data_IF_611547640348
#
_entry.id   IF_611547640348
#
_cell.length_a   1.000
_cell.length_b   1.000
_cell.length_c   1.000
_cell.angle_alpha   90.00
_cell.angle_beta   90.00
_cell.angle_gamma   90.00
#
_symmetry.space_group_name_H-M   'P 1'
#
loop_
_entity.id
_entity.type
_entity.pdbx_description
1 polymer ?
#
# COMPACT_ATOMS: atom_id res chain seq x y z
N UNK A 1 -35.68 -22.11 5.52
CA UNK A 1 -35.60 -21.39 5.48
C UNK A 1 -36.78 -20.30 4.59
N UNK A 2 -37.50 -19.44 5.65
CA UNK A 2 -38.38 -18.35 5.86
C UNK A 2 -37.72 -17.65 4.55
N UNK A 3 -38.59 -17.27 3.48
CA UNK A 3 -38.65 -16.33 2.42
C UNK A 3 -38.04 -14.69 3.06
N UNK A 4 -37.94 -14.21 4.88
CA UNK A 4 -37.53 -13.08 4.82
C UNK A 4 -35.85 -13.48 5.08
N UNK A 5 -35.63 -14.88 5.55
CA UNK A 5 -33.95 -14.61 5.92
C UNK A 5 -33.67 -15.15 4.34
N UNK A 6 -34.11 -15.54 3.23
CA UNK A 6 -33.59 -15.61 1.82
C UNK A 6 -32.86 -14.08 1.60
N UNK A 7 -33.80 -13.14 1.48
CA UNK A 7 -33.99 -11.87 1.09
C UNK A 7 -32.64 -11.22 1.94
N UNK A 8 -32.28 -11.70 3.28
CA UNK A 8 -31.11 -10.75 4.53
C UNK A 8 -30.09 -11.34 3.59
N UNK A 9 -29.90 -12.24 3.03
CA UNK A 9 -28.81 -13.45 3.32
C UNK A 9 -28.06 -12.49 1.62
N UNK A 10 -29.37 -12.50 0.74
CA UNK A 10 -28.78 -11.93 -0.72
C UNK A 10 -28.59 -10.34 -0.47
N UNK A 11 -29.10 -9.36 0.57
CA UNK A 11 -28.75 -8.31 0.56
C UNK A 11 -26.81 -8.20 1.39
N UNK A 12 -26.92 -9.35 2.51
CA UNK A 12 -25.64 -9.15 2.39
C UNK A 12 -24.48 -9.31 1.36
N UNK A 13 -25.09 -10.37 0.78
CA UNK A 13 -24.03 -11.01 -0.20
C UNK A 13 -23.93 -9.83 -1.15
N UNK A 14 -25.13 -8.93 -1.25
CA UNK A 14 -24.47 -7.78 -2.17
C UNK A 14 -24.35 -6.54 -1.55
N UNK A 15 -24.16 -6.57 -0.40
CA UNK A 15 -23.30 -5.41 0.06
C UNK A 15 -21.77 -5.74 0.03
N UNK A 16 -21.42 -7.01 0.70
CA UNK A 16 -20.16 -7.64 0.23
C UNK A 16 -19.74 -7.80 -1.15
N UNK A 17 -20.37 -8.00 -2.05
CA UNK A 17 -19.17 -7.76 -3.46
C UNK A 17 -19.62 -6.31 -3.77
N UNK A 18 -20.66 -5.55 -3.42
CA UNK A 18 -19.81 -4.03 -3.35
C UNK A 18 -19.12 -3.62 -2.97
N UNK A 19 -18.42 -3.84 -1.84
CA UNK A 19 -17.73 -3.52 -0.99
C UNK A 19 -16.05 -4.15 -1.72
N UNK A 20 -16.44 -4.80 -2.33
CA UNK A 20 -14.89 -5.17 -3.38
C UNK A 20 -14.28 -4.59 -4.42
N UNK A 21 -15.31 -3.70 -5.04
CA UNK A 21 -15.50 -2.11 -5.57
C UNK A 21 -14.33 -0.73 -5.38
N UNK A 22 -14.88 -0.91 -3.68
CA UNK A 22 -14.24 0.45 -3.23
C UNK A 22 -13.00 0.18 -2.65
N UNK A 23 -12.04 1.39 -3.27
CA UNK A 23 -10.55 1.25 -3.62
C UNK A 23 -10.03 1.54 -1.60
N UNK A 24 -10.44 -0.01 -1.04
CA UNK A 24 -9.66 0.06 0.54
C UNK A 24 -8.45 -0.74 0.61
N UNK A 25 -7.84 -1.55 -0.67
CA UNK A 25 -6.92 -1.89 -0.25
C UNK A 25 -5.38 -1.14 -0.84
N UNK A 26 -4.65 -1.33 0.09
CA UNK A 26 -2.95 -0.90 -0.25
C UNK A 26 -2.33 -1.16 -1.36
N UNK A 27 -1.82 -0.06 -2.51
CA UNK A 27 -1.27 -0.63 -3.51
C UNK A 27 0.02 -1.00 -3.48
N UNK A 28 0.64 -0.44 -2.23
CA UNK A 28 2.09 -0.99 -1.52
C UNK A 28 2.09 -1.65 -0.57
N UNK A 29 1.99 -2.96 -0.42
CA UNK A 29 2.26 -3.42 1.21
C UNK A 29 2.62 -2.87 2.20
N UNK A 30 1.82 -2.57 3.60
CA UNK A 30 2.05 -1.82 4.59
C UNK A 30 3.83 -2.82 5.06
N UNK A 31 3.80 -3.65 5.12
CA UNK A 31 4.50 -4.44 5.76
C UNK A 31 6.13 -4.75 4.68
N UNK A 32 5.97 -3.58 3.07
CA UNK A 32 6.77 -4.00 2.08
C UNK A 32 7.75 -3.28 2.93
N UNK A 33 9.54 -3.91 2.52
CA UNK A 33 10.72 -3.25 3.21
C UNK A 33 10.82 -2.17 2.76
N UNK A 34 11.33 -1.09 2.94
CA UNK A 34 12.05 0.08 2.38
C UNK A 34 13.54 0.67 3.18
N UNK A 35 14.32 1.41 2.12
CA UNK A 35 15.38 1.96 2.49
C UNK A 35 14.89 3.19 3.31
N UNK A 36 15.07 4.14 4.14
CA UNK A 36 14.69 5.52 4.66
C UNK A 36 16.06 6.17 4.92
N UNK A 37 16.43 7.48 4.55
CA UNK A 37 17.55 8.26 4.95
C UNK A 37 16.98 8.87 5.43
N UNK A 38 17.64 9.51 7.34
CA UNK A 38 17.24 10.09 8.25
C UNK A 38 17.98 11.59 7.43
N UNK A 39 18.55 11.65 6.93
CA UNK A 39 18.87 12.80 6.75
C UNK A 39 18.38 13.84 5.66
N UNK A 40 17.83 13.16 5.19
CA UNK A 40 17.10 13.58 3.92
C UNK A 40 15.50 13.75 4.14
N UNK A 41 15.26 12.42 5.04
CA UNK A 41 13.53 12.26 5.06
C UNK A 41 12.81 11.34 4.25
N UNK A 42 13.61 10.57 3.10
CA UNK A 42 13.54 9.92 1.94
C UNK A 42 13.08 8.72 2.36
N UNK A 43 12.62 8.25 1.38
CA UNK A 43 12.40 6.74 1.36
C UNK A 43 12.21 6.25 -0.49
N UNK A 44 13.43 5.16 0.05
CA UNK A 44 13.84 4.16 -1.33
C UNK A 44 13.50 3.21 -1.28
N UNK A 45 13.19 2.36 -2.07
CA UNK A 45 12.77 0.82 -2.47
C UNK A 45 14.06 0.47 -2.57
N UNK A 46 14.32 -0.91 -2.43
CA UNK A 46 15.48 -1.43 -2.08
C UNK A 46 16.38 -1.74 -3.72
N UNK A 47 15.64 -2.33 -4.79
CA UNK A 47 15.91 -2.14 -5.97
C UNK A 47 16.34 -1.11 -6.40
N UNK A 48 16.05 0.40 -5.90
CA UNK A 48 16.34 1.52 -6.85
C UNK A 48 17.43 2.12 -6.07
N UNK A 49 18.26 1.38 -5.07
CA UNK A 49 19.04 2.19 -4.10
C UNK A 49 20.48 2.36 -4.83
N UNK A 50 20.83 1.49 -5.66
CA UNK A 50 22.15 2.69 -6.38
C UNK A 50 21.73 3.66 -7.46
N UNK A 51 20.34 4.04 -7.56
CA UNK A 51 19.67 5.22 -8.51
C UNK A 51 19.50 6.45 -7.70
N UNK A 52 19.13 6.30 -5.79
CA UNK A 52 18.90 7.50 -5.03
C UNK A 52 19.99 7.86 -4.67
N UNK A 53 19.89 9.08 -4.30
CA UNK A 53 21.09 10.11 -3.80
C UNK A 53 20.95 9.93 -2.32
N UNK A 54 21.27 8.93 -1.40
CA UNK A 54 21.33 8.91 -0.06
C UNK A 54 22.94 9.33 0.70
N UNK A 55 22.46 9.90 1.86
CA UNK A 55 23.22 9.92 2.87
C UNK A 55 24.09 8.65 3.93
N UNK A 56 24.57 8.41 4.65
CA UNK A 56 25.10 7.50 5.62
C UNK A 56 24.19 7.32 6.88
N UNK A 57 23.12 7.62 7.05
CA UNK A 57 22.05 7.52 8.27
C UNK A 57 20.79 6.72 7.23
N UNK A 58 21.20 5.88 7.38
CA UNK A 58 19.71 5.10 6.62
C UNK A 58 19.39 3.93 7.80
N UNK A 59 18.61 3.35 7.37
CA UNK A 59 17.83 2.20 8.33
C UNK A 59 16.82 1.32 7.23
N UNK A 60 16.72 0.21 7.42
CA UNK A 60 15.56 -0.49 7.31
C UNK A 60 14.27 -0.51 7.60
N UNK A 61 13.28 0.08 7.07
CA UNK A 61 11.69 -0.25 7.86
C UNK A 61 10.86 -0.59 7.28
N UNK A 62 9.79 -1.11 7.59
CA UNK A 62 8.31 -0.50 7.11
C UNK A 62 8.27 0.33 5.85
N UNK A 63 7.11 0.04 4.98
CA UNK A 63 6.66 1.08 4.43
C UNK A 63 5.15 1.84 5.43
N UNK A 64 4.47 1.40 5.89
CA UNK A 64 3.85 1.91 6.59
C UNK A 64 4.70 2.59 7.71
N UNK A 65 5.65 2.47 8.61
CA UNK A 65 6.40 3.09 9.29
C UNK A 65 7.00 4.57 9.06
N UNK A 66 7.75 4.22 7.58
CA UNK A 66 8.20 5.19 6.61
C UNK A 66 7.13 6.58 6.75
N UNK A 67 6.01 5.78 6.58
CA UNK A 67 4.78 7.16 5.92
C UNK A 67 4.24 7.39 7.00
N UNK A 68 3.92 6.49 7.80
CA UNK A 68 2.77 6.64 8.97
C UNK A 68 3.04 7.36 10.09
N UNK A 69 4.62 6.82 10.43
CA UNK A 69 5.40 7.03 11.77
C UNK A 69 6.12 8.19 11.91
N UNK A 70 7.22 8.00 10.87
CA UNK A 70 8.17 8.58 9.66
C UNK A 70 7.83 9.76 9.23
N UNK A 71 6.57 9.83 8.48
CA UNK A 71 6.18 11.06 7.72
C UNK A 71 7.45 11.47 6.09
N UNK A 72 7.84 10.38 6.09
CA UNK A 72 8.91 10.36 4.90
C UNK A 72 8.54 9.96 3.62
N UNK A 73 9.55 10.91 2.45
CA UNK A 73 8.82 11.28 1.29
C UNK A 73 9.21 10.19 0.00
N UNK A 74 8.36 9.81 -0.68
CA UNK A 74 9.40 9.26 -2.05
C UNK A 74 9.99 10.36 -3.10
N UNK A 75 10.88 10.68 -2.74
CA UNK A 75 11.70 11.62 -4.03
C UNK A 75 12.15 10.85 -5.16
N UNK A 76 12.90 9.74 -5.24
CA UNK A 76 13.37 9.34 -6.67
C UNK A 76 12.57 8.64 -7.42
N UNK A 77 12.74 9.13 -8.69
CA UNK A 77 11.56 8.05 -9.49
C UNK A 77 11.37 6.83 -9.90
N UNK A 78 12.20 6.19 -9.45
CA UNK A 78 12.53 4.52 -9.59
C UNK A 78 11.64 3.76 -8.34
N UNK A 79 11.71 4.97 -7.45
CA UNK A 79 10.65 4.21 -6.19
C UNK A 79 9.87 4.91 -5.89
N UNK A 80 9.17 6.07 -6.89
CA UNK A 80 7.92 6.49 -6.80
C UNK A 80 7.20 5.03 -8.60
N UNK A 81 7.65 4.33 -8.88
CA UNK A 81 7.24 3.53 -9.92
C UNK A 81 7.09 2.44 -9.10
N UNK A 82 7.40 1.63 -8.09
CA UNK A 82 7.45 1.04 -7.45
C UNK A 82 6.62 0.65 -5.79
N UNK A 83 6.70 2.26 -5.35
CA UNK A 83 5.93 2.37 -4.15
C UNK A 83 4.88 3.30 -4.31
N UNK A 84 3.94 2.63 -4.91
CA UNK A 84 2.79 3.51 -5.72
C UNK A 84 2.00 3.50 -3.96
N UNK A 85 2.01 5.43 -3.80
CA UNK A 85 0.98 5.60 -2.73
C UNK A 85 -0.29 5.28 -2.97
N UNK A 86 -1.01 5.12 -1.95
CA UNK A 86 -2.50 5.13 -2.20
C UNK A 86 -2.99 4.19 -2.25
N UNK A 87 -4.64 3.82 -2.24
CA UNK A 87 -5.64 3.08 -2.58
C UNK A 87 -6.12 2.25 -4.05
N UNK A 88 -6.29 1.29 -4.05
CA UNK A 88 -6.90 0.72 -4.80
C UNK A 88 -7.79 -0.79 -4.54
N UNK A 89 -8.66 -0.70 -5.15
CA UNK A 89 -9.99 -1.88 -5.32
C UNK A 89 -9.62 -3.12 -4.61
N UNK A 90 -9.94 -4.16 -3.88
CA UNK A 90 -9.50 -5.23 -3.32
C UNK A 90 -9.80 -5.94 -4.40
N UNK A 91 -10.74 -5.76 -5.19
CA UNK A 91 -10.93 -6.82 -6.42
C UNK A 91 -9.50 -6.63 -7.69
N UNK A 92 -9.51 -5.43 -8.06
CA UNK A 92 -7.64 -5.14 -8.91
C UNK A 92 -5.86 -5.41 -8.02
N UNK A 93 -6.53 -5.43 -6.90
CA UNK A 93 -5.34 -6.05 -6.05
C UNK A 93 -4.56 -7.55 -6.19
N UNK A 94 -6.38 -8.70 -6.14
CA UNK A 94 -6.05 -9.64 -6.48
C UNK A 94 -5.84 -10.12 -7.84
N UNK A 95 -6.04 -9.56 -8.16
CA UNK A 95 -6.02 -9.61 -9.71
C UNK A 95 -4.85 -9.53 -10.56
N UNK A 96 -3.84 -8.42 -10.07
CA UNK A 96 -3.24 -7.74 -10.78
C UNK A 96 -1.77 -8.24 -9.45
N UNK A 97 -1.56 -9.53 -8.85
CA UNK A 97 -0.74 -10.04 -8.06
C UNK A 97 -0.03 -11.15 -8.75
#
# INVERSE_FOLDING_TARGET
>A
MNRKGIWIILILGLIALLLLFLPLADRTSRSERVIVDHTLHEIVHPGCFDQAETTNYLDEVSFSRATEELGYRIEDACSKERLEAGKESVISKIFNE
#
